data_IF_697385625819
#
_entry.id   IF_697385625819
#
_cell.length_a   1.000
_cell.length_b   1.000
_cell.length_c   1.000
_cell.angle_alpha   90.00
_cell.angle_beta   90.00
_cell.angle_gamma   90.00
#
_symmetry.space_group_name_H-M   'P 1'
#
loop_
_entity.id
_entity.type
_entity.pdbx_description
1 polymer ?
#
# COMPACT_ATOMS: atom_id res chain seq x y z
N UNK A 1 -6.62 -0.83 8.63
CA UNK A 1 -5.68 -1.31 8.01
C UNK A 1 -5.58 -0.66 6.84
N UNK A 2 -3.94 -0.34 6.31
CA UNK A 2 -3.46 0.23 5.06
C UNK A 2 -3.08 -0.62 4.51
N UNK A 3 -3.34 -0.90 2.66
CA UNK A 3 -2.78 -1.68 2.16
C UNK A 3 -1.78 -1.01 1.36
N UNK A 4 -0.48 -1.61 1.22
CA UNK A 4 0.14 -0.70 0.43
C UNK A 4 0.55 -1.96 -1.10
N UNK A 5 0.97 -1.19 -2.36
CA UNK A 5 0.75 -1.84 -3.55
C UNK A 5 1.47 -3.00 -3.68
N UNK A 6 2.01 -3.72 -3.00
CA UNK A 6 2.76 -5.22 -2.96
C UNK A 6 1.28 -5.84 -2.53
N UNK A 7 1.05 -5.56 -1.25
CA UNK A 7 -0.18 -6.94 -0.88
C UNK A 7 -1.52 -6.63 -1.92
N UNK A 8 -1.61 -5.19 -2.47
CA UNK A 8 -2.92 -5.29 -3.42
C UNK A 8 -2.67 -6.18 -4.72
N UNK A 9 -0.93 -6.18 -5.25
CA UNK A 9 -0.63 -6.68 -6.06
C UNK A 9 -0.77 -8.14 -6.03
N UNK A 10 -0.59 -8.65 -5.16
CA UNK A 10 -0.63 -9.80 -4.31
C UNK A 10 -1.88 -10.85 -4.26
N UNK A 11 -2.83 -9.90 -4.15
CA UNK A 11 -4.28 -9.93 -4.43
C UNK A 11 -4.96 -10.31 -5.76
N UNK A 12 -4.42 -9.64 -6.67
CA UNK A 12 -5.36 -9.65 -7.73
C UNK A 12 -3.99 -10.71 -9.22
N UNK A 13 -2.85 -10.92 -8.53
CA UNK A 13 -2.23 -12.15 -8.64
C UNK A 13 -2.38 -13.16 -8.48
N UNK A 14 -3.69 -13.54 -7.69
CA UNK A 14 -3.17 -14.74 -6.83
C UNK A 14 -2.27 -15.11 -6.35
N UNK A 15 -1.09 -14.24 -5.73
CA UNK A 15 0.23 -14.86 -5.46
C UNK A 15 0.15 -15.40 -4.03
N UNK A 16 1.11 -15.69 -3.33
CA UNK A 16 1.47 -15.72 -2.33
C UNK A 16 0.74 -14.77 -1.08
N UNK A 17 0.15 -15.01 0.09
CA UNK A 17 -0.42 -14.03 0.85
C UNK A 17 -1.83 -13.60 0.30
N UNK A 18 -2.04 -13.73 -0.90
CA UNK A 18 -3.55 -12.83 -1.50
C UNK A 18 -4.96 -13.43 -0.64
N UNK A 19 -4.92 -14.68 -0.08
CA UNK A 19 -5.73 -14.93 1.05
C UNK A 19 -5.96 -13.62 2.31
N UNK A 20 -4.68 -13.24 2.80
CA UNK A 20 -4.51 -12.58 3.96
C UNK A 20 -5.41 -10.99 2.98
N UNK A 21 -4.62 -10.82 2.26
CA UNK A 21 -4.93 -9.29 1.71
C UNK A 21 -6.16 -9.27 1.29
N UNK A 22 -6.99 -10.11 0.73
CA UNK A 22 -9.04 -10.42 0.47
C UNK A 22 -9.52 -10.28 1.60
N UNK A 23 -8.67 -10.77 2.55
CA UNK A 23 -9.57 -10.88 3.99
C UNK A 23 -9.48 -9.54 4.37
N UNK A 24 -8.54 -8.61 4.31
CA UNK A 24 -8.18 -7.23 4.79
C UNK A 24 -9.20 -6.56 4.28
N UNK A 25 -9.25 -6.57 2.67
CA UNK A 25 -10.08 -5.77 1.31
C UNK A 25 -11.22 -6.34 2.17
N UNK A 26 -12.38 -6.80 2.54
CA UNK A 26 -13.30 -7.92 2.69
C UNK A 26 -14.27 -7.01 4.27
N UNK A 27 -12.90 -6.28 4.68
CA UNK A 27 -12.83 -5.79 6.41
C UNK A 27 -12.94 -4.33 6.24
N UNK A 28 -12.79 -3.70 4.63
CA UNK A 28 -12.87 -2.16 4.10
C UNK A 28 -11.60 -1.71 4.58
N UNK A 29 -10.96 -2.01 4.13
CA UNK A 29 -9.28 -1.86 4.41
C UNK A 29 -9.13 -0.25 3.32
N UNK A 30 -8.16 0.42 3.69
CA UNK A 30 -7.53 1.63 3.34
C UNK A 30 -6.20 1.01 2.37
N UNK A 31 -6.12 2.09 1.16
CA UNK A 31 -5.38 2.26 0.46
C UNK A 31 -4.92 3.90 0.24
N UNK A 32 -3.52 4.07 0.57
CA UNK A 32 -3.36 5.45 -0.07
C UNK A 32 -3.62 5.56 -1.40
N UNK A 33 -3.31 7.17 -2.17
CA UNK A 33 -3.82 7.25 -3.68
C UNK A 33 -2.50 7.21 -4.02
N UNK A 34 -1.18 7.04 -3.59
CA UNK A 34 -0.01 7.24 -4.00
C UNK A 34 0.56 5.33 -4.60
N UNK A 35 0.00 4.73 -3.48
CA UNK A 35 -0.10 3.13 -3.73
C UNK A 35 -1.27 2.59 -4.82
N UNK A 36 -2.46 3.14 -4.70
CA UNK A 36 -3.10 3.02 -5.57
C UNK A 36 -2.75 3.29 -7.09
N UNK A 37 -2.32 4.36 -7.66
CA UNK A 37 -1.55 4.78 -8.52
C UNK A 37 -0.55 4.00 -9.23
N UNK A 38 0.22 3.01 -8.48
CA UNK A 38 1.30 2.07 -8.54
C UNK A 38 0.25 0.99 -8.88
N UNK A 39 -0.48 0.34 -8.06
CA UNK A 39 -1.28 -1.04 -8.48
C UNK A 39 -1.87 -0.57 -9.98
N UNK A 40 -2.65 0.94 -10.52
CA UNK A 40 -3.18 1.32 -11.49
C UNK A 40 -2.02 1.05 -12.59
N UNK A 41 -1.34 1.62 -12.62
CA UNK A 41 0.12 1.67 -13.41
C UNK A 41 0.53 0.22 -13.63
N UNK A 42 0.82 -0.83 -12.99
CA UNK A 42 1.10 -1.80 -13.09
C UNK A 42 0.06 -2.63 -13.93
N UNK A 43 -1.26 -2.45 -13.95
CA UNK A 43 -2.55 -2.84 -14.88
C UNK A 43 -2.01 -2.33 -16.06
N UNK A 44 -2.41 -0.77 -15.98
CA UNK A 44 -2.31 -0.11 -17.29
C UNK A 44 -0.53 -0.37 -18.29
N UNK A 45 0.00 -0.53 -17.81
CA UNK A 45 1.33 -1.21 -18.57
C UNK A 45 1.38 -2.65 -19.19
N UNK A 46 0.26 -3.24 -18.31
CA UNK A 46 0.13 -4.71 -18.43
C UNK A 46 -1.34 -5.06 -19.97
N UNK A 47 -1.51 -3.80 -20.02
CA UNK A 47 -1.83 -3.70 -21.41
C UNK A 47 -3.41 -3.51 -20.92
N UNK A 48 -4.13 -3.47 -19.51
CA UNK A 48 -5.10 -3.48 -19.49
C UNK A 48 -5.94 -1.97 -19.51
N UNK A 49 -6.92 -1.79 -20.39
CA UNK A 49 -7.53 -0.89 -20.51
C UNK A 49 -8.38 0.27 -19.23
N UNK A 50 -7.75 1.51 -19.38
CA UNK A 50 -8.24 2.43 -18.16
C UNK A 50 -9.73 2.08 -17.81
N UNK A 51 -10.61 2.20 -18.46
CA UNK A 51 -12.12 1.75 -18.21
C UNK A 51 -12.09 0.29 -17.03
N UNK A 52 -11.47 -0.87 -17.66
CA UNK A 52 -11.28 -2.07 -16.96
C UNK A 52 -10.23 -1.74 -15.71
N UNK A 53 -9.28 -0.95 -15.41
CA UNK A 53 -8.28 -0.61 -14.22
C UNK A 53 -9.56 -0.28 -13.47
N UNK A 54 -10.65 1.17 -13.68
CA UNK A 54 -11.40 1.97 -13.10
C UNK A 54 -11.79 0.39 -11.94
N UNK A 55 -12.76 -0.59 -12.99
CA UNK A 55 -13.67 -1.48 -12.62
C UNK A 55 -12.99 -2.27 -11.75
N UNK A 56 -11.90 -2.25 -12.10
CA UNK A 56 -11.35 -3.83 -11.41
C UNK A 56 -10.83 -3.48 -9.81
N UNK A 57 -10.25 -2.28 -9.87
CA UNK A 57 -10.24 -1.56 -8.75
C UNK A 57 -11.14 -1.07 -7.85
N UNK A 58 -11.99 -0.25 -8.61
CA UNK A 58 -12.98 0.39 -8.02
C UNK A 58 -14.34 -1.16 -7.13
N UNK A 59 -14.17 -2.41 -7.94
CA UNK A 59 -15.07 -3.56 -7.54
C UNK A 59 -14.41 -3.70 -5.97
N UNK A 60 -13.30 -3.45 -5.74
CA UNK A 60 -12.82 -3.80 -4.16
C UNK A 60 -13.30 -2.92 -3.16
N UNK A 61 -13.60 -2.14 -3.55
CA UNK A 61 -14.62 -0.95 -2.39
C UNK A 61 -13.33 -0.56 -1.59
N UNK A 62 -12.22 -0.46 -1.64
CA UNK A 62 -11.12 -0.05 -0.85
C UNK A 62 -11.67 1.22 -0.66
N UNK A 63 -11.45 1.82 0.44
CA UNK A 63 -11.50 3.17 1.18
C UNK A 63 -10.14 3.90 0.90
N UNK A 64 -9.70 5.07 -0.45
CA UNK A 64 -8.80 5.60 -0.70
C UNK A 64 -8.75 6.86 -0.30
N UNK A 65 -7.73 7.03 0.47
CA UNK A 65 -7.22 8.55 1.39
C UNK A 65 -5.74 9.41 0.35
N UNK A 66 -6.25 10.61 0.15
CA UNK A 66 -5.95 11.22 -0.38
C UNK A 66 -4.09 11.76 -0.25
N UNK A 67 -2.98 11.89 -0.85
CA UNK A 67 -1.85 12.50 -0.41
C UNK A 67 -2.01 13.73 -0.80
N UNK A 68 -1.84 14.21 0.78
CA UNK A 68 -1.64 15.54 0.77
C UNK A 68 -0.22 16.11 1.18
N UNK A 69 -0.14 17.43 1.92
CA UNK A 69 1.01 18.13 1.99
C UNK A 69 1.58 17.57 3.23
N UNK A 70 0.76 17.48 3.78
CA UNK A 70 1.21 16.83 5.39
C UNK A 70 1.95 15.42 5.15
N UNK A 71 1.25 14.84 4.50
CA UNK A 71 1.91 13.40 4.24
C UNK A 71 3.26 13.28 3.37
N UNK A 72 3.52 14.51 2.55
CA UNK A 72 4.41 14.82 1.98
C UNK A 72 5.71 14.83 2.93
N UNK A 73 5.25 15.74 3.71
CA UNK A 73 6.64 16.22 4.65
C UNK A 73 6.85 14.76 5.93
N UNK A 74 5.35 14.63 6.17
CA UNK A 74 5.86 12.99 6.63
C UNK A 74 6.78 11.55 6.01
N UNK A 75 6.71 11.84 4.82
CA UNK A 75 7.20 10.58 4.18
C UNK A 75 8.94 11.62 3.92
N UNK A 76 9.03 12.78 4.04
CA UNK A 76 10.08 13.29 3.95
C UNK A 76 10.98 12.97 5.41
N UNK A 77 10.63 13.32 6.10
CA UNK A 77 10.86 12.59 7.85
C UNK A 77 11.10 11.43 8.03
N UNK A 78 10.37 9.85 7.16
CA UNK A 78 11.05 8.96 7.15
C UNK A 78 12.31 8.33 6.16
N UNK A 79 12.87 9.99 5.55
CA UNK A 79 14.24 8.98 4.58
C UNK A 79 15.19 8.70 5.85
N UNK A 80 15.67 9.62 6.58
CA UNK A 80 16.71 9.10 7.55
C UNK A 80 16.41 7.47 8.28
N UNK A 81 15.26 7.20 8.76
CA UNK A 81 14.81 6.29 9.51
C UNK A 81 14.54 4.95 8.31
N UNK A 82 14.42 5.18 7.05
CA UNK A 82 14.44 3.54 6.52
C UNK A 82 15.34 3.77 4.73
N UNK A 83 16.49 4.89 5.22
CA UNK A 83 17.43 4.96 4.16
C UNK A 83 18.32 3.59 3.77
N UNK A 84 18.75 2.65 5.01
CA UNK A 84 19.12 1.34 5.03
C UNK A 84 18.89 0.34 4.21
N UNK A 85 16.87 0.63 4.62
CA UNK A 85 16.19 -0.74 4.02
C UNK A 85 16.00 -0.43 2.14
N UNK A 86 16.22 0.88 1.78
CA UNK A 86 16.26 1.16 0.01
C UNK A 86 14.50 1.43 0.09
N UNK A 87 13.76 1.88 0.57
CA UNK A 87 12.35 2.30 0.24
C UNK A 87 12.00 2.89 -0.27
N UNK A 88 11.12 3.12 -1.56
CA UNK A 88 10.96 3.85 -2.53
C UNK A 88 9.91 5.06 -2.21
N UNK A 89 9.69 6.05 -2.82
CA UNK A 89 8.27 7.02 -2.01
C UNK A 89 7.37 6.56 -2.39
N UNK A 90 6.91 5.46 -2.72
CA UNK A 90 5.40 4.72 -2.10
C UNK A 90 5.87 4.22 -1.21
N UNK A 91 6.73 3.42 -0.97
CA UNK A 91 6.79 2.63 0.11
C UNK A 91 6.79 3.34 1.69
N UNK A 92 7.34 4.61 1.57
CA UNK A 92 7.11 5.72 2.63
C UNK A 92 5.97 6.03 2.46
N UNK A 93 5.29 6.73 1.47
CA UNK A 93 4.02 7.11 1.37
C UNK A 93 3.03 5.97 2.51
N UNK A 94 3.04 4.98 2.05
CA UNK A 94 2.13 3.63 2.62
C UNK A 94 2.61 4.17 4.23
N UNK A 95 3.77 3.81 4.81
CA UNK A 95 4.40 3.96 5.91
C UNK A 95 3.44 5.58 6.58
N UNK A 96 4.14 6.38 6.08
CA UNK A 96 3.37 7.60 6.49
C UNK A 96 1.80 7.37 6.96
N UNK A 97 1.08 7.46 6.05
CA UNK A 97 -0.23 7.14 6.01
C UNK A 97 -0.81 6.00 7.43
N UNK A 98 -0.09 5.31 7.17
CA UNK A 98 -0.23 3.99 8.33
C UNK A 98 0.11 4.95 10.32
N UNK A 99 1.04 5.63 10.12
CA UNK A 99 1.24 6.45 11.53
C UNK A 99 0.44 7.67 11.42
N UNK A 100 0.31 8.27 10.56
CA UNK A 100 -1.17 9.28 10.96
C UNK A 100 -2.11 9.23 11.17
N UNK A 101 -2.74 7.52 10.77
CA UNK A 101 -4.15 7.46 10.65
C UNK A 101 -4.09 6.41 11.77
N UNK A 102 -3.49 6.48 12.91
CA UNK A 102 -2.85 5.59 13.37
C UNK A 102 -3.55 3.86 12.95
N UNK A 103 -3.40 3.78 12.13
CA UNK A 103 -3.82 2.12 11.03
C UNK A 103 -2.38 1.25 11.48
N UNK A 104 -2.43 -0.11 11.37
CA UNK A 104 -2.13 -1.02 10.57
C UNK A 104 -1.44 -0.70 8.88
N UNK A 105 -0.59 -1.16 8.99
CA UNK A 105 -0.11 -1.45 7.11
C UNK A 105 0.01 -2.86 7.05
N UNK A 106 -0.50 -3.09 5.61
CA UNK A 106 -0.50 -4.57 5.25
C UNK A 106 0.38 -4.82 4.03
N UNK A 107 1.59 -5.76 4.08
CA UNK A 107 2.30 -5.62 2.50
C UNK A 107 3.03 -6.76 3.19
N UNK A 108 2.97 -6.98 1.55
CA UNK A 108 3.96 -8.47 0.91
C UNK A 108 5.54 -8.48 0.84
N UNK A 109 6.38 -7.26 1.54
CA UNK A 109 7.65 -6.90 1.69
C UNK A 109 7.75 -7.63 3.25
N UNK A 110 8.49 -8.68 3.78
CA UNK A 110 8.93 -9.16 4.73
C UNK A 110 9.78 -8.22 5.63
N UNK A 111 10.65 -7.37 4.53
CA UNK A 111 11.38 -6.47 5.43
C UNK A 111 10.82 -5.73 6.36
N UNK A 112 9.61 -4.92 5.87
CA UNK A 112 8.97 -4.32 6.27
C UNK A 112 8.71 -4.30 7.92
N UNK A 113 8.46 -5.59 8.28
CA UNK A 113 8.38 -5.98 9.66
C UNK A 113 9.56 -5.50 10.99
N UNK A 114 10.79 -5.85 10.06
CA UNK A 114 11.86 -5.49 11.16
C UNK A 114 12.04 -3.55 11.02
N UNK A 115 11.58 -2.90 10.31
CA UNK A 115 11.45 -1.45 10.51
C UNK A 115 11.12 -0.94 12.11
N UNK A 116 11.60 -0.51 12.27
CA UNK A 116 11.73 0.50 13.68
C UNK A 116 10.68 2.27 13.77
N UNK A 117 9.53 2.01 13.26
CA UNK A 117 9.12 2.72 12.93
C UNK A 117 7.54 3.03 14.10
N UNK A 118 7.08 4.15 14.54
CA UNK A 118 5.75 3.90 14.89
C UNK A 118 4.31 3.96 14.65
N UNK A 119 4.90 2.46 13.47
CA UNK A 119 3.18 2.11 13.18
C UNK A 119 3.32 0.59 13.08
N UNK A 120 2.67 -0.02 13.13
CA UNK A 120 2.38 -2.04 13.16
C UNK A 120 2.18 -2.22 11.36
N UNK A 121 3.62 -3.11 11.28
CA UNK A 121 3.61 -4.02 9.63
C UNK A 121 2.91 -5.11 10.65
N UNK A 122 2.26 -5.32 9.16
CA UNK A 122 2.27 -6.87 8.85
C UNK A 122 1.85 -7.66 7.52
N UNK A 123 2.97 -9.18 7.71
CA UNK A 123 3.02 -9.48 6.27
C UNK A 123 1.68 -10.37 5.72
N UNK A 124 1.75 -10.32 4.36
CA UNK A 124 0.49 -11.66 3.92
C UNK A 124 1.32 -12.71 4.13
N UNK A 125 2.75 -12.32 3.84
CA UNK A 125 3.42 -13.72 3.69
C UNK A 125 3.64 -14.41 5.05
#
# INVERSE_FOLDING_TARGET
MVLDASALLALLGDELGADRAAAAVARGASIGAVNLAEVASKLSASGMPDDEVRDVLGGLSLRVLAFDEDLAYRVAALVPLTRPHGLSLGDRACLALGQREGLAVLTADRAWVDLHLDVEVQSVR
#
